data_IF_998419494816
#
_entry.id   IF_998419494816
#
_cell.length_a   1.000
_cell.length_b   1.000
_cell.length_c   1.000
_cell.angle_alpha   90.00
_cell.angle_beta   90.00
_cell.angle_gamma   90.00
#
_symmetry.space_group_name_H-M   'P 1'
#
loop_
_entity.id
_entity.type
_entity.pdbx_description
1 polymer ?
#
# COMPACT_ATOMS: atom_id res chain seq x y z
N UNK A 1 8.95 -53.40 35.90
CA UNK A 1 8.84 -52.97 34.85
C UNK A 1 7.56 -51.64 34.79
N UNK A 2 6.78 -51.65 35.92
CA UNK A 2 6.20 -50.28 35.58
C UNK A 2 6.82 -48.75 35.53
N UNK A 3 7.80 -48.89 36.45
CA UNK A 3 8.91 -47.49 36.42
C UNK A 3 9.37 -47.27 34.93
N UNK A 4 10.14 -48.29 34.29
CA UNK A 4 10.75 -47.93 32.75
C UNK A 4 9.10 -47.40 31.86
N UNK A 5 8.28 -48.21 31.89
CA UNK A 5 6.68 -47.69 31.23
C UNK A 5 6.43 -46.10 31.56
N UNK A 6 6.97 -45.89 32.65
CA UNK A 6 6.39 -44.27 33.23
C UNK A 6 7.52 -43.89 32.73
N UNK A 7 8.18 -43.88 32.48
CA UNK A 7 9.56 -42.86 32.22
C UNK A 7 9.61 -42.88 30.74
N UNK A 8 9.29 -44.05 30.09
CA UNK A 8 8.96 -43.84 28.65
C UNK A 8 7.85 -42.53 28.33
N UNK A 9 6.95 -42.73 29.18
CA UNK A 9 5.76 -42.00 28.86
C UNK A 9 6.02 -40.95 29.12
N UNK A 10 6.84 -39.90 30.19
CA UNK A 10 6.77 -38.62 30.28
C UNK A 10 8.18 -38.24 28.59
N UNK A 11 8.94 -39.19 28.49
CA UNK A 11 9.65 -38.71 27.37
C UNK A 11 8.77 -38.52 25.98
N UNK A 12 8.22 -39.33 25.82
CA UNK A 12 6.83 -39.36 24.65
C UNK A 12 5.52 -37.98 24.89
N UNK A 13 5.68 -37.67 26.12
CA UNK A 13 5.13 -36.23 26.41
C UNK A 13 6.03 -34.97 26.27
N UNK A 14 7.06 -35.33 26.15
CA UNK A 14 8.26 -34.15 26.49
C UNK A 14 8.53 -34.29 24.41
N UNK A 15 8.19 -35.13 23.90
CA UNK A 15 8.47 -34.90 22.44
C UNK A 15 7.20 -34.36 21.68
N UNK A 16 6.18 -34.99 22.27
CA UNK A 16 4.52 -34.36 21.60
C UNK A 16 4.83 -32.76 21.75
N UNK A 17 5.14 -32.29 22.61
CA UNK A 17 5.28 -30.83 23.28
C UNK A 17 6.11 -30.03 22.19
N UNK A 18 7.72 -30.67 22.10
CA UNK A 18 8.81 -30.10 21.55
C UNK A 18 7.42 -30.43 19.96
N UNK A 19 7.49 -31.73 18.96
CA UNK A 19 6.92 -31.44 18.35
C UNK A 19 5.54 -30.32 18.01
N UNK A 20 5.22 -30.20 19.17
CA UNK A 20 3.78 -28.88 19.09
C UNK A 20 3.90 -27.89 18.77
N UNK A 21 5.02 -27.74 19.90
CA UNK A 21 5.64 -26.33 19.77
C UNK A 21 6.42 -25.82 18.44
N UNK A 22 7.45 -26.62 17.60
CA UNK A 22 7.74 -26.79 16.30
C UNK A 22 6.44 -26.42 15.16
N UNK A 23 5.36 -27.43 15.45
CA UNK A 23 4.17 -26.84 14.70
C UNK A 23 3.92 -25.94 14.68
N UNK A 24 3.55 -25.01 15.80
CA UNK A 24 2.89 -23.83 15.98
C UNK A 24 4.35 -22.84 15.41
N UNK A 25 5.09 -23.09 15.37
CA UNK A 25 6.43 -22.00 14.83
C UNK A 25 6.34 -22.21 13.43
N UNK A 26 6.37 -23.15 13.12
CA UNK A 26 6.04 -23.57 11.40
C UNK A 26 5.10 -22.88 10.87
N UNK A 27 4.15 -22.53 11.79
CA UNK A 27 2.48 -21.93 11.19
C UNK A 27 2.48 -20.65 11.63
N UNK A 28 2.97 -20.00 12.43
CA UNK A 28 3.68 -18.35 12.91
C UNK A 28 4.31 -18.30 11.84
N UNK A 29 5.13 -18.70 11.51
CA UNK A 29 6.09 -18.11 10.53
C UNK A 29 5.85 -18.39 9.33
N UNK A 30 4.60 -19.64 8.52
CA UNK A 30 4.37 -19.30 7.14
C UNK A 30 3.40 -18.31 7.52
N UNK A 31 2.51 -18.08 8.56
CA UNK A 31 1.17 -17.11 8.00
C UNK A 31 2.39 -15.62 8.47
N UNK A 32 3.09 -15.79 9.20
CA UNK A 32 3.56 -14.17 9.69
C UNK A 32 4.88 -13.80 9.38
N UNK A 33 5.55 -14.70 8.70
CA UNK A 33 7.59 -14.27 7.73
C UNK A 33 7.26 -13.41 7.11
N UNK A 34 6.38 -13.13 6.13
CA UNK A 34 6.24 -12.02 5.34
C UNK A 34 6.59 -10.71 6.23
N UNK A 35 5.20 -10.48 7.25
CA UNK A 35 5.31 -9.21 7.49
C UNK A 35 6.39 -8.74 8.46
N UNK A 36 7.37 -10.06 9.02
CA UNK A 36 8.65 -9.85 9.50
C UNK A 36 9.72 -9.41 9.01
N UNK A 37 9.71 -9.99 7.58
CA UNK A 37 10.77 -9.94 6.84
C UNK A 37 10.53 -8.09 6.29
N UNK A 38 9.19 -7.59 5.94
CA UNK A 38 9.21 -6.27 5.34
C UNK A 38 9.06 -5.52 6.12
N UNK A 39 9.06 -5.63 7.58
CA UNK A 39 9.18 -4.77 8.81
C UNK A 39 10.02 -3.16 8.59
N UNK A 40 10.11 -2.17 8.69
CA UNK A 40 10.66 -1.13 8.72
C UNK A 40 12.16 -1.26 9.41
N UNK A 41 12.05 -2.06 10.67
CA UNK A 41 13.00 -2.54 11.56
C UNK A 41 14.11 -3.51 10.92
N UNK A 42 13.65 -3.72 9.13
CA UNK A 42 14.57 -4.85 9.17
C UNK A 42 16.05 -3.91 8.13
N UNK A 43 17.23 -3.81 8.59
CA UNK A 43 17.96 -3.03 7.85
C UNK A 43 18.47 -3.39 6.41
N UNK A 44 17.96 -4.58 6.54
CA UNK A 44 18.23 -4.84 4.94
C UNK A 44 17.24 -4.23 3.51
N UNK A 45 15.89 -3.50 4.19
CA UNK A 45 15.29 -3.24 3.24
C UNK A 45 15.59 -1.54 3.49
N UNK A 46 15.68 -1.69 4.75
CA UNK A 46 15.50 0.42 5.15
C UNK A 46 17.25 0.67 5.86
N UNK A 47 17.50 1.68 5.20
CA UNK A 47 18.53 2.71 5.15
C UNK A 47 17.91 3.99 6.39
N UNK A 48 18.77 4.19 7.22
CA UNK A 48 17.88 5.52 8.19
C UNK A 48 16.65 5.49 8.31
N UNK A 49 15.90 4.38 8.77
CA UNK A 49 14.69 3.99 8.64
C UNK A 49 13.74 4.38 7.67
N UNK A 50 13.91 4.53 5.88
CA UNK A 50 13.59 5.19 5.32
C UNK A 50 13.70 4.15 4.09
N UNK A 51 12.33 3.44 2.94
CA UNK A 51 12.48 2.12 2.56
C UNK A 51 13.39 2.32 1.04
N UNK A 52 14.11 1.55 1.36
CA UNK A 52 15.68 1.78 -0.14
C UNK A 52 16.00 1.01 -1.36
N UNK A 53 15.40 -0.28 -0.81
CA UNK A 53 15.53 -1.56 -1.62
C UNK A 53 14.22 -2.03 -2.24
N UNK A 54 13.84 -1.80 -3.81
CA UNK A 54 12.64 -2.39 -3.98
C UNK A 54 12.67 -1.82 -5.71
N UNK A 55 11.87 -2.88 -6.14
CA UNK A 55 11.60 -2.61 -7.96
C UNK A 55 11.28 -1.47 -8.10
N UNK A 56 11.10 -1.13 -9.48
CA UNK A 56 10.34 -0.01 -10.16
C UNK A 56 9.11 0.11 -10.57
N UNK A 57 8.51 1.06 -9.66
CA UNK A 57 6.71 1.41 -9.93
C UNK A 57 6.48 2.36 -11.57
N UNK A 58 5.95 1.71 -12.57
CA UNK A 58 5.65 2.44 -13.27
C UNK A 58 4.17 2.66 -14.27
N UNK A 59 3.64 3.71 -14.57
CA UNK A 59 2.41 3.91 -14.85
C UNK A 59 2.06 2.90 -16.19
N UNK A 60 0.87 2.91 -16.96
CA UNK A 60 0.86 2.03 -18.10
C UNK A 60 1.00 2.73 -19.33
N UNK A 61 1.87 3.64 -19.37
CA UNK A 61 2.31 4.12 -20.04
C UNK A 61 4.13 3.89 -20.46
N UNK A 62 4.70 3.59 -19.14
CA UNK A 62 6.26 3.32 -19.16
C UNK A 62 6.80 4.26 -18.09
N UNK A 63 6.14 5.32 -17.71
CA UNK A 63 6.58 6.52 -17.35
C UNK A 63 7.36 5.67 -15.73
N UNK A 64 8.55 6.08 -15.43
CA UNK A 64 8.65 5.60 -14.57
C UNK A 64 8.48 6.44 -12.77
N UNK A 65 7.59 6.29 -12.17
CA UNK A 65 7.14 6.68 -10.96
C UNK A 65 7.68 6.96 -9.37
N UNK A 66 8.60 5.38 -9.45
CA UNK A 66 9.25 5.40 -8.28
C UNK A 66 10.06 4.37 -8.71
N UNK A 67 11.78 4.53 -8.65
CA UNK A 67 12.91 3.58 -8.47
C UNK A 67 13.77 3.67 -7.84
N UNK A 68 14.42 2.85 -7.66
CA UNK A 68 15.38 2.64 -6.43
C UNK A 68 16.65 3.09 -7.08
N UNK A 69 17.83 3.63 -6.90
CA UNK A 69 19.18 4.26 -7.63
C UNK A 69 20.08 4.58 -6.73
N UNK A 70 21.09 3.54 -6.41
CA UNK A 70 22.47 4.08 -5.33
C UNK A 70 21.94 3.57 -4.08
N UNK A 71 20.77 2.92 -3.47
CA UNK A 71 20.34 2.52 -2.93
C UNK A 71 19.41 3.69 -1.98
N UNK A 72 18.61 4.34 -2.59
CA UNK A 72 18.51 5.19 -2.75
C UNK A 72 16.92 5.64 -3.32
N UNK A 73 15.67 5.39 -2.84
CA UNK A 73 14.12 5.64 -3.33
C UNK A 73 14.00 7.02 -4.16
N UNK A 74 13.88 7.11 -5.52
CA UNK A 74 13.58 8.50 -6.10
C UNK A 74 12.52 8.19 -6.91
N UNK A 75 11.50 9.40 -6.73
CA UNK A 75 10.19 9.42 -7.66
C UNK A 75 10.90 10.53 -8.66
N UNK A 76 9.96 10.12 -10.09
CA UNK A 76 9.80 10.70 -10.67
C UNK A 76 10.28 12.03 -10.56
N UNK A 77 10.69 12.73 -11.97
CA UNK A 77 11.28 13.96 -11.58
C UNK A 77 10.20 15.30 -12.26
N UNK A 78 8.98 15.08 -12.57
CA UNK A 78 8.46 16.32 -12.72
C UNK A 78 7.50 16.21 -10.66
N UNK A 79 7.72 17.36 -10.73
CA UNK A 79 6.63 17.60 -9.36
C UNK A 79 5.43 17.70 -9.27
N UNK A 80 4.71 18.10 -10.53
CA UNK A 80 3.06 18.04 -10.58
C UNK A 80 2.97 16.57 -10.87
N UNK A 81 3.94 15.41 -11.11
CA UNK A 81 3.65 13.99 -11.09
C UNK A 81 3.88 13.59 -10.44
N UNK A 82 4.60 13.58 -9.09
CA UNK A 82 4.89 13.13 -7.59
C UNK A 82 4.03 13.55 -6.84
N UNK A 83 3.21 14.89 -6.96
CA UNK A 83 2.17 15.12 -6.44
C UNK A 83 1.12 14.60 -6.66
N UNK A 84 0.74 14.63 -7.94
CA UNK A 84 -0.55 13.71 -8.07
C UNK A 84 -0.61 12.66 -8.02
N UNK A 85 0.61 11.45 -7.82
CA UNK A 85 0.56 9.89 -7.25
C UNK A 85 0.79 10.08 -6.20
N UNK A 86 0.86 10.63 -5.64
CA UNK A 86 1.33 10.74 -3.77
C UNK A 86 1.01 9.99 -2.79
N UNK A 87 -0.90 9.70 -2.91
CA UNK A 87 -1.22 8.86 -2.09
C UNK A 87 -1.77 7.41 -2.56
N UNK A 88 -1.20 7.19 -4.65
CA UNK A 88 -1.32 6.30 -5.06
C UNK A 88 -0.21 5.46 -4.81
N UNK A 89 1.31 5.91 -4.69
CA UNK A 89 2.55 5.56 -4.76
C UNK A 89 2.90 4.88 -3.38
N UNK A 90 2.59 5.99 -2.50
CA UNK A 90 2.88 6.18 -1.26
C UNK A 90 4.13 6.86 -1.03
N UNK A 91 4.57 6.93 0.55
CA UNK A 91 5.76 7.83 0.68
C UNK A 91 6.82 6.60 1.04
N UNK A 92 7.98 7.70 1.42
CA UNK A 92 9.08 6.12 1.74
C UNK A 92 9.29 5.88 3.39
N UNK A 93 8.58 6.71 3.97
CA UNK A 93 8.22 6.43 5.54
C UNK A 93 6.73 5.32 6.26
N UNK A 94 6.26 5.03 4.76
CA UNK A 94 5.08 4.63 5.44
C UNK A 94 4.19 4.83 6.23
N UNK A 95 3.83 6.02 5.76
CA UNK A 95 2.78 6.90 6.05
C UNK A 95 1.31 6.89 5.81
N UNK A 96 1.78 6.85 4.29
CA UNK A 96 0.43 6.46 3.80
C UNK A 96 0.56 4.73 3.27
N UNK A 97 -0.46 4.26 4.06
CA UNK A 97 -0.41 3.09 4.41
C UNK A 97 -0.90 2.32 3.59
N UNK A 98 -2.04 2.74 2.20
CA UNK A 98 -2.71 2.61 1.30
C UNK A 98 -1.81 2.47 0.16
N UNK A 99 -0.55 3.22 -0.23
CA UNK A 99 0.08 3.43 -0.76
C UNK A 99 0.87 2.17 -1.39
N UNK A 100 1.29 1.71 -2.48
CA UNK A 100 1.98 0.48 -3.32
C UNK A 100 3.31 0.28 -2.44
N UNK A 101 3.83 1.33 -2.48
CA UNK A 101 4.92 1.07 -1.58
C UNK A 101 4.86 0.37 0.15
N UNK A 102 3.86 0.80 0.12
CA UNK A 102 3.50 0.16 1.86
C UNK A 102 2.72 -1.14 1.75
N UNK A 103 1.52 -1.18 0.62
CA UNK A 103 0.77 -2.02 0.53
C UNK A 103 1.42 -3.43 -0.27
N UNK A 104 1.94 -2.75 -1.30
CA UNK A 104 2.79 -4.11 -1.84
C UNK A 104 4.37 -4.25 -1.77
N UNK A 105 4.76 -3.58 -0.53
CA UNK A 105 6.21 -3.94 -0.13
C UNK A 105 6.97 -5.47 -0.20
N UNK A 106 5.82 -6.32 -0.27
CA UNK A 106 6.50 -7.19 -0.73
C UNK A 106 6.72 -8.30 -1.68
N UNK A 107 5.57 -7.96 -2.72
CA UNK A 107 6.06 -7.97 -4.11
C UNK A 107 7.11 -6.96 -4.56
N UNK A 108 7.46 -6.21 -4.56
CA UNK A 108 8.10 -4.98 -4.50
C UNK A 108 9.93 -5.33 -4.14
N UNK A 109 9.84 -5.74 -3.33
CA UNK A 109 11.09 -6.69 -2.66
C UNK A 109 11.16 -7.91 -2.81
N UNK A 110 10.32 -8.69 -3.60
CA UNK A 110 10.39 -10.00 -4.05
C UNK A 110 11.09 -10.83 -3.31
N UNK A 111 10.28 -10.97 -1.81
CA UNK A 111 10.16 -11.66 -0.56
C UNK A 111 9.81 -13.21 -1.15
N UNK A 112 10.31 -14.10 -0.47
CA UNK A 112 9.99 -15.78 -0.86
C UNK A 112 9.76 -16.20 0.66
N UNK A 113 8.57 -17.09 0.98
CA UNK A 113 8.88 -17.52 2.24
C UNK A 113 10.52 -18.75 2.10
N UNK A 114 10.89 -19.26 1.15
CA UNK A 114 11.87 -20.43 1.01
C UNK A 114 13.26 -19.31 1.03
N UNK A 115 13.37 -18.64 0.12
CA UNK A 115 14.25 -18.00 -0.56
C UNK A 115 14.43 -16.51 0.61
N UNK A 116 13.36 -15.85 1.37
CA UNK A 116 13.47 -14.73 1.91
C UNK A 116 13.76 -13.86 0.91
N UNK A 117 14.86 -12.63 1.08
CA UNK A 117 14.65 -11.14 0.10
C UNK A 117 15.96 -12.09 -0.11
N UNK A 118 16.53 -12.78 -0.79
CA UNK A 118 18.03 -13.18 -1.43
C UNK A 118 18.35 -12.67 -2.70
N UNK A 119 16.66 -12.50 -3.56
CA UNK A 119 16.84 -11.79 -5.19
C UNK A 119 17.34 -10.15 -4.88
N UNK A 120 16.87 -9.87 -4.10
CA UNK A 120 16.99 -8.47 -3.65
C UNK A 120 18.43 -8.40 -3.44
N UNK A 121 18.94 -9.29 -2.44
CA UNK A 121 20.01 -9.06 -1.77
C UNK A 121 20.94 -9.36 -3.11
N UNK A 122 21.22 -10.34 -3.80
CA UNK A 122 22.21 -10.95 -4.77
C UNK A 122 21.86 -10.12 -6.02
N UNK A 123 20.80 -9.72 -6.54
CA UNK A 123 20.61 -8.79 -7.53
C UNK A 123 20.54 -7.56 -7.67
N UNK A 124 20.35 -7.06 -6.82
CA UNK A 124 20.21 -5.82 -6.43
C UNK A 124 18.70 -5.06 -6.78
N UNK A 125 17.50 -5.84 -7.26
CA UNK A 125 17.00 -5.85 -7.48
C UNK A 125 15.52 -6.41 -7.33
N UNK A 126 14.41 -5.49 -6.90
CA UNK A 126 13.25 -6.18 -6.38
C UNK A 126 12.26 -6.45 -7.42
N UNK A 127 10.88 -6.87 -7.53
CA UNK A 127 9.98 -7.25 -8.78
C UNK A 127 9.12 -6.03 -9.15
N UNK A 128 9.40 -5.35 -9.87
CA UNK A 128 8.63 -4.45 -11.06
C UNK A 128 6.94 -4.16 -10.95
N UNK A 129 6.32 -2.94 -10.36
CA UNK A 129 5.01 -2.70 -10.53
C UNK A 129 4.74 -2.41 -11.10
N UNK A 130 3.97 -2.45 -12.80
CA UNK A 130 3.43 -1.86 -13.28
C UNK A 130 1.86 -1.35 -13.85
N UNK A 131 1.88 -0.16 -12.92
CA UNK A 131 0.11 0.34 -12.57
C UNK A 131 -0.79 0.43 -13.59
N UNK A 132 -2.03 0.37 -13.30
CA UNK A 132 -3.06 0.92 -14.48
C UNK A 132 -3.21 2.40 -14.82
N UNK A 133 -2.70 3.24 -13.69
CA UNK A 133 -2.78 4.71 -13.81
C UNK A 133 -2.07 5.00 -15.09
N UNK A 134 -2.77 6.77 -15.37
CA UNK A 134 -1.86 7.40 -16.27
C UNK A 134 -1.66 8.49 -15.37
N UNK A 135 -0.54 8.56 -15.56
CA UNK A 135 0.73 9.41 -14.47
C UNK A 135 0.03 11.26 -15.17
N UNK A 136 -0.13 10.74 -16.54
CA UNK A 136 -0.53 12.47 -16.85
C UNK A 136 -1.81 12.85 -17.02
N UNK A 137 -3.02 12.25 -17.04
CA UNK A 137 -4.31 12.11 -16.53
C UNK A 137 -4.29 12.61 -14.98
N UNK A 138 -3.70 12.06 -14.25
CA UNK A 138 -3.16 12.29 -12.84
C UNK A 138 -2.87 14.13 -12.60
N UNK A 139 -1.91 14.25 -13.28
CA UNK A 139 -1.61 15.36 -13.06
C UNK A 139 -2.41 16.62 -13.70
N UNK A 140 -3.35 15.97 -14.78
CA UNK A 140 -4.29 16.71 -15.72
C UNK A 140 -5.54 16.94 -14.05
N UNK A 141 -5.74 16.10 -13.65
CA UNK A 141 -6.70 16.24 -12.32
C UNK A 141 -6.17 16.64 -11.36
N UNK A 142 -5.32 16.66 -11.06
CA UNK A 142 -4.52 17.89 -9.84
C UNK A 142 -4.32 19.01 -9.94
N UNK A 143 -4.21 19.39 -11.04
CA UNK A 143 -4.59 21.00 -11.44
C UNK A 143 -5.73 21.37 -11.56
N UNK A 144 -6.61 20.65 -11.72
CA UNK A 144 -8.29 20.24 -11.83
C UNK A 144 -8.56 20.92 -10.61
N UNK A 145 -7.87 20.01 -9.34
CA UNK A 145 -8.52 20.10 -8.23
C UNK A 145 -8.03 22.08 -7.39
N UNK A 146 -7.08 22.94 -8.40
CA UNK A 146 -7.03 23.99 -8.18
C UNK A 146 -6.92 23.92 -6.21
N UNK A 147 -5.74 23.18 -5.86
CA UNK A 147 -5.52 23.47 -4.31
C UNK A 147 -7.10 23.18 -3.38
N UNK A 148 -8.02 22.75 -3.63
CA UNK A 148 -9.26 22.09 -2.85
C UNK A 148 -9.00 20.70 -2.63
N UNK A 149 -9.70 20.74 -1.09
CA UNK A 149 -9.90 19.58 -0.85
C UNK A 149 -10.92 18.33 -1.03
N UNK A 150 -9.90 17.23 -1.40
CA UNK A 150 -11.17 16.24 -2.10
C UNK A 150 -10.19 15.45 -2.93
N UNK A 151 -11.05 14.70 -3.65
CA UNK A 151 -10.81 13.14 -4.53
C UNK A 151 -10.91 13.59 -5.74
N UNK A 152 -9.98 13.27 -6.98
CA UNK A 152 -10.38 13.09 -8.45
C UNK A 152 -10.44 11.46 -9.16
N UNK A 153 -11.20 10.82 -9.24
CA UNK A 153 -10.56 9.11 -9.72
C UNK A 153 -11.10 9.27 -11.13
N UNK A 154 -10.95 8.00 -11.95
CA UNK A 154 -11.22 7.93 -12.83
C UNK A 154 -11.19 6.81 -13.19
N UNK A 155 -11.89 5.56 -13.79
CA UNK A 155 -11.58 4.16 -13.85
C UNK A 155 -12.45 3.74 -15.42
N UNK A 156 -12.04 2.84 -15.56
CA UNK A 156 -12.54 2.09 -17.27
C UNK A 156 -13.69 1.02 -16.25
N UNK A 157 -15.16 1.55 -16.94
CA UNK A 157 -16.35 0.67 -16.26
C UNK A 157 -16.01 -0.51 -16.99
N UNK A 158 -15.57 -0.86 -18.38
CA UNK A 158 -15.27 -2.20 -18.74
C UNK A 158 -14.61 -3.26 -18.23
N UNK A 159 -13.07 -2.71 -17.71
CA UNK A 159 -11.93 -3.64 -17.61
C UNK A 159 -12.16 -3.37 -15.97
N UNK A 160 -12.68 -2.51 -15.15
CA UNK A 160 -12.22 -2.05 -14.20
C UNK A 160 -10.82 -1.63 -13.96
N UNK A 161 -9.74 -1.05 -14.38
CA UNK A 161 -8.97 -0.62 -14.51
C UNK A 161 -9.27 1.09 -13.71
N UNK A 162 -8.05 1.23 -12.84
CA UNK A 162 -8.04 2.57 -12.32
C UNK A 162 -7.30 3.90 -13.11
N UNK A 163 -7.76 4.31 -13.65
CA UNK A 163 -7.03 5.28 -14.53
C UNK A 163 -6.13 6.32 -14.12
N UNK A 164 -6.68 6.80 -13.40
CA UNK A 164 -6.42 8.22 -12.21
C UNK A 164 -7.28 8.15 -10.67
N UNK A 165 -6.57 8.54 -9.95
CA UNK A 165 -6.20 8.80 -8.64
C UNK A 165 -5.94 9.73 -7.74
N UNK A 166 -6.44 11.11 -8.01
CA UNK A 166 -5.79 12.75 -7.30
C UNK A 166 -6.69 12.50 -5.82
N UNK A 167 -5.55 12.71 -4.66
CA UNK A 167 -6.35 13.03 -3.29
C UNK A 167 -5.62 14.08 -3.10
N UNK A 168 -6.64 15.30 -2.46
CA UNK A 168 -6.01 16.50 -1.46
C UNK A 168 -6.11 17.04 -0.79
N UNK A 169 -5.94 17.12 0.24
CA UNK A 169 -4.31 17.90 -0.25
C UNK A 169 -3.10 16.86 0.45
N UNK A 170 -1.90 17.52 -0.72
CA UNK A 170 -1.02 16.27 -1.13
C UNK A 170 0.20 17.27 -0.47
N UNK A 171 1.39 16.65 -0.75
CA UNK A 171 3.24 17.73 -0.71
C UNK A 171 3.72 16.78 -1.42
N UNK A 172 4.91 17.48 -1.89
CA UNK A 172 6.06 16.81 -2.93
C UNK A 172 6.82 16.05 -1.76
N UNK A 173 7.00 14.91 -2.05
CA UNK A 173 7.79 13.58 -1.30
C UNK A 173 9.39 14.57 -1.24
N UNK A 174 9.77 15.03 -2.15
CA UNK A 174 10.94 15.72 -1.80
C UNK A 174 10.83 16.97 -1.15
N UNK A 175 9.67 17.23 -1.04
CA UNK A 175 9.87 18.95 -0.18
C UNK A 175 8.89 18.57 0.83
N UNK A 176 8.82 17.53 1.98
CA UNK A 176 7.65 16.74 3.01
C UNK A 176 8.09 18.11 3.98
N UNK A 177 6.67 18.40 4.14
CA UNK A 177 6.76 19.44 5.71
C UNK A 177 7.28 18.91 6.77
N UNK A 178 7.61 19.54 7.48
CA UNK A 178 8.06 19.04 9.04
C UNK A 178 7.05 18.64 10.02
N UNK A 179 7.23 17.94 10.97
CA UNK A 179 6.13 16.81 11.27
C UNK A 179 5.44 18.50 12.60
N UNK A 180 6.36 19.81 12.74
CA UNK A 180 5.90 20.72 13.57
C UNK A 180 4.64 21.55 12.58
N UNK A 181 5.28 21.34 11.23
CA UNK A 181 4.22 22.17 10.79
C UNK A 181 2.83 21.37 10.34
N UNK A 182 3.04 20.02 9.95
CA UNK A 182 1.77 19.16 10.04
C UNK A 182 1.16 19.64 11.21
N UNK A 183 1.88 19.11 12.48
CA UNK A 183 0.66 19.51 14.00
C UNK A 183 0.57 20.89 14.41
N UNK A 184 0.78 21.90 14.20
CA UNK A 184 0.66 23.59 13.63
C UNK A 184 -0.88 23.47 12.96
N UNK A 185 -0.55 22.64 11.85
CA UNK A 185 -2.15 22.98 11.18
C UNK A 185 -2.92 24.04 10.82
N UNK A 186 -1.91 24.74 10.18
CA UNK A 186 -2.27 26.48 10.33
C UNK A 186 -3.33 26.49 9.04
N UNK A 187 -4.96 26.71 9.74
CA UNK A 187 -6.09 26.67 8.41
C UNK A 187 -6.16 25.32 7.81
N UNK A 188 -5.97 24.28 9.02
CA UNK A 188 -6.45 22.82 8.65
C UNK A 188 -5.59 22.77 6.92
N UNK A 189 -4.58 23.45 6.59
CA UNK A 189 -3.92 22.89 5.59
C UNK A 189 -3.51 21.57 5.62
N UNK A 190 -3.28 20.59 6.15
CA UNK A 190 -2.91 19.49 6.09
C UNK A 190 -3.65 18.80 6.66
N UNK A 191 -5.54 18.56 6.88
CA UNK A 191 -5.93 17.57 7.44
C UNK A 191 -5.88 16.39 6.02
N UNK A 192 -5.79 15.31 6.90
CA UNK A 192 -5.80 14.25 6.10
C UNK A 192 -4.60 14.19 4.93
N UNK A 193 -3.59 14.71 5.09
CA UNK A 193 -2.49 15.19 4.26
C UNK A 193 -1.73 13.40 4.08
N UNK A 194 -1.62 12.28 5.04
CA UNK A 194 -1.80 10.90 4.40
C UNK A 194 -2.77 10.04 3.86
N UNK A 195 -4.07 10.71 3.81
CA UNK A 195 -5.11 10.00 3.63
C UNK A 195 -5.19 9.77 2.18
N UNK A 196 -5.66 8.56 1.89
CA UNK A 196 -6.04 8.50 0.51
C UNK A 196 -7.38 8.73 0.07
N UNK A 197 -8.06 10.15 0.19
CA UNK A 197 -9.61 9.85 0.33
C UNK A 197 -10.38 8.80 -0.57
N UNK A 198 -9.86 8.52 -1.88
CA UNK A 198 -10.62 7.37 -2.90
C UNK A 198 -11.15 6.15 -2.12
N UNK A 199 -9.89 5.87 -1.37
CA UNK A 199 -10.84 4.38 -0.68
C UNK A 199 -10.18 4.32 0.98
N UNK A 200 -9.77 5.23 1.51
CA UNK A 200 -9.83 5.88 3.52
C UNK A 200 -11.04 6.73 3.47
N UNK A 201 -11.59 7.48 2.93
CA UNK A 201 -12.40 8.17 2.61
C UNK A 201 -14.10 7.95 2.81
N UNK A 202 -14.57 8.23 3.84
CA UNK A 202 -16.15 7.97 3.96
C UNK A 202 -16.48 9.49 3.70
N UNK A 203 -17.41 9.37 2.91
CA UNK A 203 -18.07 11.00 2.43
C UNK A 203 -19.77 10.67 2.48
N UNK A 204 -20.47 12.00 3.10
CA UNK A 204 -22.39 11.29 2.48
C UNK A 204 -22.27 11.52 1.02
N UNK A 205 -22.93 10.64 0.46
CA UNK A 205 -22.76 10.65 -1.58
C UNK A 205 -23.78 11.43 -1.57
N UNK A 206 -24.65 12.22 -1.19
CA UNK A 206 -25.81 13.08 -1.70
C UNK A 206 -26.55 12.41 -2.15
N UNK A 207 -26.71 13.80 -3.54
CA UNK A 207 -27.98 13.38 -4.63
C UNK A 207 -27.20 12.54 -5.60
N UNK A 208 -25.72 11.94 -5.80
CA UNK A 208 -25.32 11.00 -6.42
C UNK A 208 -25.76 9.27 -5.85
N UNK A 209 -26.06 9.21 -5.02
CA UNK A 209 -27.08 8.23 -3.95
C UNK A 209 -28.69 8.25 -4.76
N UNK A 210 -28.98 8.80 -5.77
CA UNK A 210 -30.18 8.84 -5.92
C UNK A 210 -30.66 7.71 -6.81
N UNK A 211 -29.18 7.40 -7.41
CA UNK A 211 -29.09 6.59 -8.71
C UNK A 211 -29.56 4.86 -8.40
N UNK A 212 -28.62 5.00 -7.36
CA UNK A 212 -28.89 3.51 -6.80
C UNK A 212 -30.45 3.53 -6.44
N UNK A 213 -31.00 4.28 -5.42
CA UNK A 213 -32.44 4.54 -4.88
C UNK A 213 -33.48 4.12 -5.98
N UNK A 214 -33.35 4.85 -7.26
CA UNK A 214 -34.03 4.64 -8.31
C UNK A 214 -33.96 3.41 -8.78
N UNK A 215 -32.22 2.86 -9.19
CA UNK A 215 -32.51 1.55 -9.78
C UNK A 215 -32.72 0.58 -8.51
N UNK A 216 -32.88 0.54 -7.61
CA UNK A 216 -33.35 -0.13 -6.76
C UNK A 216 -35.13 -0.39 -6.53
N UNK A 217 -35.69 0.97 -6.96
CA UNK A 217 -37.52 0.88 -6.91
C UNK A 217 -37.37 0.10 -8.50
N UNK A 218 -36.82 0.73 -9.38
CA UNK A 218 -37.18 0.30 -10.92
C UNK A 218 -36.97 -1.82 -10.54
N UNK A 219 -36.24 -1.67 -9.65
CA UNK A 219 -35.80 -3.34 -9.85
C UNK A 219 -36.99 -4.19 -9.00
N UNK A 220 -37.39 -3.16 -7.80
CA UNK A 220 -38.23 -4.20 -6.63
C UNK A 220 -39.78 -3.66 -7.03
N UNK A 221 -40.17 -2.90 -7.29
CA UNK A 221 -41.05 -2.34 -7.72
C UNK A 221 -41.95 -2.47 -8.84
N UNK A 222 -42.70 -3.65 -9.15
CA UNK A 222 -42.54 -4.00 -10.92
C UNK A 222 -44.12 -2.68 -11.27
N UNK A 223 -44.94 -1.87 -10.42
CA UNK A 223 -45.59 -1.21 -11.20
C UNK A 223 -45.00 0.44 -10.62
N UNK A 224 -44.51 0.77 -11.62
CA UNK A 224 -44.15 2.44 -12.07
C UNK A 224 -45.19 2.88 -12.64
N UNK A 225 -46.09 2.27 -13.79
CA UNK A 225 -47.17 2.28 -14.57
C UNK A 225 -48.81 2.36 -13.74
N UNK A 226 -48.76 3.10 -12.84
CA UNK A 226 -50.29 3.61 -12.40
C UNK A 226 -50.31 5.41 -12.66
#
# INVERSE_FOLDING_TARGET
>A
MKKTARRGLVVLLLVAVVLGGLGFLAFKFAVNGEKWATLRANLHLTEDGSFVAAGNITDRNGEILAQTKDNERVYNDSERVRRSVLHIIGDTEGYISSGVQTAYKTQLTGYNPITGLYSLKRYGRGNDIKLTLDSKVCATAYDALNGRKGVVAAYNYKTGELLCSVSSPNYDIRNKPSEETIQKNENGKYDGLYMNRLIDGLYTPGSTFKIITTASVIENKADISE
#
